data_IF_092950590101
#
_entry.id   IF_092950590101
#
_cell.length_a   1.000
_cell.length_b   1.000
_cell.length_c   1.000
_cell.angle_alpha   90.00
_cell.angle_beta   90.00
_cell.angle_gamma   90.00
#
_symmetry.space_group_name_H-M   'P 1'
#
loop_
_entity.id
_entity.type
_entity.pdbx_description
1 polymer ?
#
# COMPACT_ATOMS: atom_id res chain seq x y z
N UNK A 1 -19.86 2.40 -20.56
CA UNK A 1 -19.79 3.76 -20.55
C UNK A 1 -20.40 3.69 -18.97
N UNK A 2 -19.64 4.56 -18.35
CA UNK A 2 -20.14 4.18 -16.68
C UNK A 2 -20.56 5.90 -16.68
N UNK A 3 -21.54 5.68 -15.68
CA UNK A 3 -22.25 6.28 -15.45
C UNK A 3 -22.94 6.91 -13.79
N UNK A 4 -22.63 8.30 -13.29
CA UNK A 4 -22.25 8.66 -11.95
C UNK A 4 -23.77 8.59 -11.34
N UNK A 5 -24.40 7.42 -10.41
CA UNK A 5 -25.64 7.60 -10.23
C UNK A 5 -25.69 9.02 -9.11
N UNK A 6 -27.04 9.76 -10.24
CA UNK A 6 -27.38 11.24 -9.89
C UNK A 6 -28.32 11.00 -8.50
N UNK A 7 -28.98 9.80 -8.01
CA UNK A 7 -30.02 10.19 -6.77
C UNK A 7 -28.51 9.90 -5.71
N UNK A 8 -27.49 9.65 -5.60
CA UNK A 8 -26.36 9.32 -4.63
C UNK A 8 -25.75 10.87 -4.61
N UNK A 9 -25.66 11.41 -3.25
CA UNK A 9 -24.46 12.26 -3.60
C UNK A 9 -22.92 11.86 -3.47
N UNK A 10 -22.43 12.49 -4.10
CA UNK A 10 -21.12 12.01 -4.83
C UNK A 10 -20.24 13.29 -4.70
N UNK A 11 -18.98 13.00 -4.45
CA UNK A 11 -17.91 13.86 -4.69
C UNK A 11 -17.07 13.71 -5.94
N UNK A 12 -16.28 14.83 -6.26
CA UNK A 12 -15.63 14.84 -7.37
C UNK A 12 -14.15 13.04 -7.09
N UNK A 13 -13.52 13.50 -5.46
CA UNK A 13 -12.81 12.28 -4.83
C UNK A 13 -13.32 11.49 -4.81
N UNK A 14 -14.41 10.89 -4.54
CA UNK A 14 -14.96 9.98 -4.58
C UNK A 14 -15.07 9.10 -6.44
N UNK A 15 -15.34 9.91 -7.15
CA UNK A 15 -15.75 9.26 -8.58
C UNK A 15 -14.45 9.29 -8.85
N UNK A 16 -13.42 10.11 -9.14
CA UNK A 16 -11.67 9.76 -9.06
C UNK A 16 -11.28 8.73 -8.65
N UNK A 17 -11.64 8.34 -7.29
CA UNK A 17 -11.21 7.35 -6.54
C UNK A 17 -11.38 6.34 -7.21
N UNK A 18 -12.76 5.93 -7.29
CA UNK A 18 -13.48 4.96 -7.63
C UNK A 18 -12.70 4.36 -8.88
N UNK A 19 -12.50 5.36 -9.93
CA UNK A 19 -12.11 5.22 -11.55
C UNK A 19 -10.94 4.76 -11.35
N UNK A 20 -10.11 5.13 -10.73
CA UNK A 20 -8.67 4.77 -10.65
C UNK A 20 -8.44 3.62 -10.14
N UNK A 21 -9.47 3.10 -8.63
CA UNK A 21 -9.03 2.21 -8.41
C UNK A 21 -9.77 0.40 -9.13
N UNK A 22 -10.73 0.57 -9.91
CA UNK A 22 -11.22 -0.02 -10.78
C UNK A 22 -10.69 -0.38 -11.67
N UNK A 23 -9.66 0.85 -12.55
CA UNK A 23 -8.80 0.67 -13.52
C UNK A 23 -7.82 -0.45 -13.27
N UNK A 24 -7.11 0.37 -12.16
CA UNK A 24 -5.87 -0.67 -11.34
C UNK A 24 -6.41 -2.19 -11.12
N UNK A 25 -7.00 -2.10 -10.40
CA UNK A 25 -7.63 -3.65 -10.00
C UNK A 25 -7.88 -4.70 -11.49
N UNK A 26 -8.60 -4.09 -12.71
CA UNK A 26 -9.54 -4.64 -13.29
C UNK A 26 -8.10 -5.25 -14.79
N UNK A 27 -7.50 -3.82 -14.71
CA UNK A 27 -6.56 -3.35 -15.97
C UNK A 27 -5.08 -3.13 -15.82
N UNK A 28 -4.49 -3.14 -14.53
CA UNK A 28 -3.28 -2.98 -14.36
C UNK A 28 -3.01 -1.57 -15.13
N UNK A 29 -3.73 -0.98 -15.49
CA UNK A 29 -3.15 0.70 -15.69
C UNK A 29 -3.86 1.89 -14.86
N UNK A 30 -2.85 2.81 -14.70
CA UNK A 30 -2.69 4.08 -14.13
C UNK A 30 -3.57 5.00 -15.04
N UNK A 31 -4.73 5.80 -14.16
CA UNK A 31 -5.56 6.84 -14.70
C UNK A 31 -4.66 8.22 -15.14
N UNK A 32 -4.85 8.53 -16.47
CA UNK A 32 -3.74 9.70 -16.34
C UNK A 32 -4.85 10.51 -16.71
N UNK A 33 -6.06 10.97 -16.95
CA UNK A 33 -6.99 12.14 -17.33
C UNK A 33 -8.32 11.16 -17.07
N UNK A 34 -9.25 11.79 -16.45
CA UNK A 34 -10.76 11.70 -16.44
C UNK A 34 -11.34 12.82 -16.51
N UNK A 35 -12.84 12.73 -17.39
CA UNK A 35 -13.29 13.84 -17.84
C UNK A 35 -14.36 13.43 -17.37
N UNK A 36 -15.32 14.00 -16.46
CA UNK A 36 -16.75 13.94 -16.08
C UNK A 36 -17.85 14.72 -17.11
N UNK A 37 -18.47 14.30 -18.15
CA UNK A 37 -19.43 15.67 -18.94
C UNK A 37 -20.93 15.39 -18.74
N UNK A 38 -21.63 16.40 -18.54
CA UNK A 38 -22.63 16.22 -18.62
C UNK A 38 -23.94 14.79 -19.33
N UNK A 39 -25.03 14.68 -18.96
CA UNK A 39 -25.61 13.32 -19.52
C UNK A 39 -25.82 13.86 -20.77
N UNK A 40 -25.75 13.09 -21.55
CA UNK A 40 -26.18 13.17 -22.94
C UNK A 40 -25.31 14.17 -23.99
N UNK A 41 -24.35 14.63 -23.62
CA UNK A 41 -23.33 15.20 -24.04
C UNK A 41 -22.44 15.06 -25.15
N UNK A 42 -22.39 13.46 -24.71
CA UNK A 42 -21.03 12.38 -25.21
C UNK A 42 -21.77 12.63 -27.06
N UNK A 43 -20.62 12.95 -27.87
CA UNK A 43 -21.01 12.41 -29.46
C UNK A 43 -21.28 11.37 -29.55
N UNK A 44 -22.58 10.71 -30.13
CA UNK A 44 -22.77 9.66 -30.73
C UNK A 44 -22.71 9.73 -32.15
N UNK A 45 -22.96 8.28 -32.89
CA UNK A 45 -23.42 8.03 -34.06
C UNK A 45 -24.98 8.47 -34.00
N UNK A 46 -25.81 8.11 -35.37
CA UNK A 46 -27.11 7.82 -35.41
C UNK A 46 -27.62 6.19 -34.95
N UNK A 47 -26.37 4.89 -35.19
CA UNK A 47 -26.86 4.23 -34.47
C UNK A 47 -26.06 3.66 -32.86
N UNK A 48 -25.53 5.00 -32.31
CA UNK A 48 -25.77 5.20 -30.47
C UNK A 48 -24.55 5.01 -30.42
N UNK A 49 -23.05 4.34 -30.99
CA UNK A 49 -21.96 3.98 -31.24
C UNK A 49 -21.10 5.40 -30.82
N UNK A 50 -20.15 5.52 -29.78
CA UNK A 50 -18.95 6.74 -29.12
C UNK A 50 -18.36 7.47 -30.34
N UNK A 51 -18.75 9.04 -31.03
CA UNK A 51 -18.16 8.82 -32.20
C UNK A 51 -16.74 9.31 -31.44
N UNK A 52 -16.16 8.40 -30.99
CA UNK A 52 -14.17 8.58 -30.47
C UNK A 52 -13.57 9.63 -31.07
N UNK A 53 -13.63 9.77 -32.61
CA UNK A 53 -12.71 11.32 -33.13
C UNK A 53 -13.52 12.72 -32.88
N UNK A 54 -14.96 12.38 -32.65
CA UNK A 54 -15.03 13.60 -32.02
C UNK A 54 -14.85 14.20 -30.82
N UNK A 55 -15.56 13.07 -29.97
CA UNK A 55 -14.82 13.39 -28.51
C UNK A 55 -13.75 13.63 -28.35
N UNK A 56 -12.29 13.05 -29.07
CA UNK A 56 -11.07 13.53 -28.97
C UNK A 56 -11.19 14.85 -29.07
N UNK A 57 -11.41 15.50 -30.40
CA UNK A 57 -11.73 16.86 -31.12
C UNK A 57 -12.07 17.90 -29.80
N UNK A 58 -13.51 17.21 -29.62
CA UNK A 58 -14.08 18.25 -28.57
C UNK A 58 -13.28 18.72 -27.05
N UNK A 59 -12.34 17.06 -26.63
CA UNK A 59 -11.45 17.22 -25.85
C UNK A 59 -10.14 18.34 -25.61
N UNK A 60 -9.64 18.02 -27.27
CA UNK A 60 -8.38 18.61 -27.45
C UNK A 60 -9.01 20.43 -27.49
N UNK A 61 -10.26 20.28 -28.00
CA UNK A 61 -10.69 21.99 -28.05
C UNK A 61 -10.55 22.43 -27.19
N UNK A 62 -11.09 21.61 -25.73
CA UNK A 62 -11.68 22.32 -24.58
C UNK A 62 -12.88 22.63 -25.07
N UNK A 63 -13.85 22.23 -25.62
CA UNK A 63 -15.44 22.11 -25.91
C UNK A 63 -16.27 21.61 -25.39
N UNK A 64 -15.60 20.43 -24.86
CA UNK A 64 -16.40 19.23 -23.73
C UNK A 64 -16.92 19.65 -22.93
N UNK A 65 -18.44 19.79 -22.72
CA UNK A 65 -19.57 19.81 -21.13
C UNK A 65 -18.86 19.29 -20.51
N UNK A 66 -17.78 19.78 -19.89
CA UNK A 66 -17.12 18.97 -18.81
C UNK A 66 -17.60 19.50 -17.25
N UNK A 67 -17.89 18.73 -16.28
CA UNK A 67 -18.59 19.04 -15.24
C UNK A 67 -17.31 18.96 -14.10
N UNK A 68 -16.74 18.16 -14.87
CA UNK A 68 -15.22 17.59 -13.98
C UNK A 68 -13.98 17.10 -14.84
N UNK A 69 -12.94 17.89 -14.54
CA UNK A 69 -11.48 17.96 -15.33
C UNK A 69 -10.53 17.19 -14.43
N UNK A 70 -10.40 16.17 -13.89
CA UNK A 70 -8.96 15.51 -13.23
C UNK A 70 -8.06 15.05 -14.45
N UNK A 71 -6.90 15.39 -13.61
CA UNK A 71 -5.42 15.00 -14.47
C UNK A 71 -4.24 14.54 -13.31
N UNK A 72 -3.74 13.51 -14.00
CA UNK A 72 -2.56 12.97 -12.89
C UNK A 72 -1.86 14.12 -12.36
N UNK A 73 -1.55 15.17 -13.38
CA UNK A 73 -0.56 16.22 -13.18
C UNK A 73 -1.47 17.52 -12.09
N UNK A 74 -2.68 17.72 -11.94
CA UNK A 74 -3.41 18.42 -10.49
C UNK A 74 -3.84 17.64 -9.18
N UNK A 75 -4.16 16.74 -9.73
CA UNK A 75 -4.28 16.02 -8.35
C UNK A 75 -2.63 15.36 -7.50
N UNK A 76 -2.11 15.66 -8.23
CA UNK A 76 -0.14 15.80 -7.87
C UNK A 76 0.15 17.21 -8.25
N UNK A 77 -0.75 18.01 -8.03
CA UNK A 77 0.10 19.78 -8.03
C UNK A 77 0.59 19.07 -6.10
N UNK A 78 2.09 18.99 -5.90
CA UNK A 78 2.18 19.18 -4.55
C UNK A 78 1.41 20.29 -3.93
N UNK A 79 0.36 20.52 -3.23
CA UNK A 79 0.04 20.46 -2.05
C UNK A 79 1.33 20.11 -1.21
N UNK A 80 2.33 21.14 -0.77
CA UNK A 80 3.78 20.58 -0.33
C UNK A 80 3.67 19.30 0.63
N UNK A 81 3.40 18.05 -0.22
CA UNK A 81 4.00 17.22 1.12
C UNK A 81 5.37 17.74 1.61
N UNK A 82 5.01 17.96 3.03
CA UNK A 82 6.39 19.07 3.71
C UNK A 82 7.29 17.73 3.19
N UNK A 83 8.47 18.40 2.87
CA UNK A 83 9.57 17.43 1.89
C UNK A 83 9.91 16.10 3.60
N UNK A 84 9.98 15.09 3.57
CA UNK A 84 10.26 13.79 4.28
C UNK A 84 11.22 14.82 5.10
N UNK A 85 11.12 14.51 6.01
CA UNK A 85 12.03 15.52 7.09
C UNK A 85 13.38 14.76 7.17
N UNK A 86 14.64 15.81 6.66
CA UNK A 86 15.69 15.13 5.92
C UNK A 86 16.31 14.76 7.23
N UNK A 87 16.36 13.86 7.74
CA UNK A 87 16.42 12.67 9.01
C UNK A 87 17.71 12.20 8.79
N UNK A 88 18.50 12.33 7.34
CA UNK A 88 20.03 12.36 7.56
C UNK A 88 20.66 13.70 7.85
N UNK A 89 20.54 14.77 8.36
CA UNK A 89 21.01 15.63 8.83
C UNK A 89 20.53 16.40 9.97
N UNK A 90 19.61 15.97 10.95
CA UNK A 90 18.94 16.55 11.75
C UNK A 90 19.47 15.74 13.23
N UNK A 91 20.11 16.05 14.13
CA UNK A 91 20.25 15.24 15.35
C UNK A 91 19.41 16.63 16.74
N UNK A 92 19.03 15.70 17.64
CA UNK A 92 18.98 14.39 17.51
C UNK A 92 17.64 13.36 16.96
N UNK A 93 18.02 12.38 16.46
CA UNK A 93 17.00 11.67 15.39
C UNK A 93 16.50 11.12 16.34
N UNK A 94 15.11 11.11 16.46
CA UNK A 94 14.12 10.42 17.48
C UNK A 94 13.27 9.38 16.73
N UNK A 95 12.36 8.61 17.53
CA UNK A 95 12.11 7.29 17.29
C UNK A 95 10.45 8.31 16.08
N UNK A 96 10.23 8.83 17.12
CA UNK A 96 8.66 10.20 16.66
C UNK A 96 9.27 10.71 14.74
N UNK A 97 10.35 10.95 14.87
CA UNK A 97 11.30 12.01 13.39
C UNK A 97 11.19 10.72 12.31
N UNK A 98 11.50 9.11 12.64
CA UNK A 98 11.74 8.29 11.99
C UNK A 98 10.42 7.62 11.75
N UNK A 99 8.93 7.73 12.03
CA UNK A 99 7.97 7.53 12.37
C UNK A 99 7.67 8.17 11.14
N UNK A 100 7.62 9.60 11.70
CA UNK A 100 7.43 10.55 10.24
C UNK A 100 7.54 10.44 8.84
N UNK A 101 8.86 9.92 9.10
CA UNK A 101 9.84 10.43 7.63
C UNK A 101 9.27 8.86 6.87
N UNK A 102 9.36 7.42 7.45
CA UNK A 102 8.75 6.80 6.85
C UNK A 102 6.97 6.37 6.65
N UNK A 103 6.05 7.59 7.33
CA UNK A 103 5.12 7.49 6.57
C UNK A 103 5.33 8.65 5.55
N UNK A 104 5.74 9.61 5.33
CA UNK A 104 5.90 10.39 4.63
C UNK A 104 6.22 9.79 3.32
N UNK A 105 7.32 8.52 3.36
CA UNK A 105 8.32 7.80 2.59
C UNK A 105 7.13 6.89 1.87
N UNK A 106 6.09 6.53 2.41
CA UNK A 106 5.39 4.98 2.57
C UNK A 106 4.20 5.64 1.50
N UNK A 107 3.46 7.26 1.84
CA UNK A 107 2.54 7.73 1.72
C UNK A 107 2.35 8.23 0.13
N UNK A 108 4.07 8.62 -0.01
CA UNK A 108 4.47 8.84 -1.44
C UNK A 108 4.23 8.19 -2.20
N UNK A 109 4.71 6.63 -2.18
CA UNK A 109 4.37 5.74 -3.15
C UNK A 109 3.14 4.73 -3.40
N UNK A 110 2.04 4.91 -2.19
CA UNK A 110 0.69 4.93 -2.37
C UNK A 110 0.29 5.99 -3.05
N UNK A 111 0.54 7.23 -2.79
CA UNK A 111 -0.15 8.39 -3.70
C UNK A 111 -0.99 8.77 -2.69
N UNK A 112 -0.92 8.65 -1.00
CA UNK A 112 -2.29 8.99 -0.47
C UNK A 112 -1.46 10.17 0.96
N UNK A 113 -2.00 10.65 1.79
CA UNK A 113 -1.46 11.77 2.35
C UNK A 113 -0.92 10.75 3.78
N UNK A 114 -0.18 11.33 4.45
CA UNK A 114 0.27 10.66 5.47
C UNK A 114 -0.77 10.54 6.55
N UNK A 115 -1.35 11.61 6.52
CA UNK A 115 -2.44 10.95 7.93
C UNK A 115 -3.46 10.34 7.26
N UNK A 116 -3.63 10.06 6.14
CA UNK A 116 -4.85 8.07 6.19
C UNK A 116 -3.54 7.35 6.74
N UNK A 117 -2.79 7.10 6.81
CA UNK A 117 -2.22 6.24 7.37
C UNK A 117 -1.75 5.73 8.63
N UNK A 118 -2.37 4.54 9.29
CA UNK A 118 -2.62 4.42 10.64
C UNK A 118 -0.97 4.06 11.09
N UNK A 119 -0.58 4.72 11.99
CA UNK A 119 1.03 3.81 12.22
C UNK A 119 1.12 2.81 13.07
N UNK A 120 -0.50 2.16 13.58
CA UNK A 120 -0.44 0.25 14.20
C UNK A 120 -0.61 -0.23 13.03
N UNK A 121 -1.37 -0.44 11.91
CA UNK A 121 -1.41 -1.09 11.12
C UNK A 121 -0.08 -1.74 10.24
N UNK A 122 0.31 -2.68 10.23
CA UNK A 122 0.95 -3.23 9.30
C UNK A 122 1.61 -2.87 7.77
N UNK A 123 2.76 -2.41 7.90
CA UNK A 123 2.65 -2.23 6.39
C UNK A 123 2.80 -2.96 5.42
N UNK A 124 2.21 -4.22 5.04
CA UNK A 124 1.90 -5.15 3.93
C UNK A 124 0.36 -5.22 4.28
N UNK A 125 -0.75 -3.94 5.20
CA UNK A 125 -1.76 -3.64 4.60
C UNK A 125 -1.73 -2.58 4.15
N UNK A 126 -1.18 -1.74 3.60
CA UNK A 126 -1.53 -0.75 2.75
C UNK A 126 -1.28 -0.79 1.55
N UNK A 127 -0.75 -2.51 1.16
CA UNK A 127 -0.71 -2.13 -0.60
C UNK A 127 0.50 -2.30 -0.99
N UNK A 128 1.76 -2.10 -0.34
CA UNK A 128 3.23 -1.53 -0.68
C UNK A 128 3.50 -2.97 -1.55
N UNK A 129 3.40 -3.24 -2.67
CA UNK A 129 3.99 -4.10 -3.51
C UNK A 129 5.61 -4.31 -3.80
N UNK A 130 6.03 -5.20 -4.50
CA UNK A 130 7.30 -5.94 -4.25
C UNK A 130 8.49 -4.41 -4.72
N UNK A 131 7.53 -3.71 -5.41
CA UNK A 131 8.75 -2.67 -5.94
C UNK A 131 8.34 -1.43 -5.10
N UNK A 132 7.75 -1.02 -4.40
CA UNK A 132 7.68 -0.48 -3.27
C UNK A 132 8.71 -0.88 -1.62
N UNK A 133 8.41 -1.79 -1.92
CA UNK A 133 9.14 -2.75 -0.45
C UNK A 133 10.58 -2.10 -1.13
N UNK A 134 11.26 -2.63 -2.12
CA UNK A 134 12.41 -2.18 -2.70
C UNK A 134 13.06 -1.12 -2.71
N UNK A 135 12.17 0.01 -3.09
CA UNK A 135 12.41 1.39 -3.15
C UNK A 135 12.42 1.55 -1.72
N UNK A 136 11.84 1.60 -0.90
CA UNK A 136 11.39 1.70 0.84
C UNK A 136 12.56 1.34 1.30
N UNK A 137 13.29 0.13 1.11
CA UNK A 137 14.79 -0.26 1.57
C UNK A 137 15.77 0.90 1.16
N UNK A 138 15.92 1.18 -0.36
CA UNK A 138 16.79 2.06 -1.08
C UNK A 138 17.28 3.21 0.28
N UNK A 139 15.91 3.53 0.10
CA UNK A 139 15.65 5.37 1.05
C UNK A 139 16.21 5.17 2.76
N UNK A 140 15.99 3.76 3.02
CA UNK A 140 16.45 3.69 4.64
C UNK A 140 18.19 3.11 4.76
N UNK A 141 18.50 2.71 3.19
CA UNK A 141 19.99 2.56 3.22
C UNK A 141 20.65 3.89 3.49
N UNK A 142 19.74 5.02 2.76
CA UNK A 142 20.50 6.52 2.89
C UNK A 142 20.81 6.49 4.74
N UNK A 143 19.99 5.81 5.57
CA UNK A 143 20.14 6.30 7.13
C UNK A 143 21.30 5.01 7.87
N UNK A 144 22.13 4.79 6.52
CA UNK A 144 23.27 3.96 7.11
C UNK A 144 22.90 2.36 7.61
N UNK A 145 21.49 1.83 7.60
CA UNK A 145 20.66 0.80 7.76
C UNK A 145 20.75 0.37 6.60
N UNK A 146 20.86 -1.24 6.92
CA UNK A 146 20.23 -2.14 5.79
C UNK A 146 19.24 -2.82 6.51
N UNK A 147 18.17 -2.91 5.30
CA UNK A 147 16.63 -3.40 5.55
C UNK A 147 17.06 -4.37 4.95
N UNK A 148 16.90 -5.49 5.17
CA UNK A 148 16.28 -6.77 4.72
C UNK A 148 14.94 -6.72 4.16
N UNK A 149 14.81 -7.65 3.20
CA UNK A 149 13.33 -7.81 2.57
C UNK A 149 12.64 -8.74 3.48
N UNK A 150 12.90 -9.64 4.01
CA UNK A 150 12.19 -10.35 5.17
C UNK A 150 11.42 -9.72 6.52
N UNK A 151 12.18 -8.58 6.84
CA UNK A 151 11.97 -7.63 7.88
C UNK A 151 10.56 -6.84 7.41
N UNK A 152 10.18 -6.65 6.04
CA UNK A 152 8.90 -5.74 5.35
C UNK A 152 7.89 -6.99 5.11
N UNK A 153 8.68 -7.88 4.61
CA UNK A 153 7.50 -9.31 4.53
C UNK A 153 6.77 -9.73 5.54
N UNK A 154 7.43 -9.80 7.23
CA UNK A 154 6.82 -10.17 8.15
C UNK A 154 5.60 -9.07 9.04
N UNK A 155 5.69 -7.75 8.05
CA UNK A 155 4.84 -7.23 8.12
C UNK A 155 4.41 -6.38 9.38
N UNK A 156 5.53 -5.74 9.97
CA UNK A 156 6.12 -5.06 10.91
C UNK A 156 4.75 -3.67 10.96
N UNK A 157 4.36 -3.21 12.07
CA UNK A 157 3.64 -1.64 11.53
C UNK A 157 4.85 -0.67 11.64
N UNK A 158 4.32 0.72 11.05
CA UNK A 158 5.39 1.82 11.12
C UNK A 158 6.07 2.03 12.21
N UNK A 159 5.69 2.25 13.92
CA UNK A 159 6.06 2.29 14.53
C UNK A 159 7.26 1.22 15.36
N UNK A 160 6.71 0.09 14.90
CA UNK A 160 7.46 -1.37 14.83
C UNK A 160 9.08 -0.71 14.22
N UNK A 161 8.97 -0.52 12.99
CA UNK A 161 9.58 -0.52 11.99
C UNK A 161 10.47 0.65 12.16
N UNK A 162 10.41 1.82 12.66
CA UNK A 162 10.86 2.96 13.23
C UNK A 162 11.33 2.73 14.24
N UNK A 163 11.49 1.78 15.60
CA UNK A 163 11.57 1.53 16.66
C UNK A 163 13.02 0.72 16.04
N UNK A 164 12.84 -0.30 15.26
CA UNK A 164 13.91 -1.46 14.85
C UNK A 164 15.24 -0.08 14.18
N UNK A 165 14.66 0.55 13.55
CA UNK A 165 15.93 1.64 12.25
C UNK A 165 16.24 2.19 13.87
N UNK A 166 16.04 2.60 14.61
CA UNK A 166 16.57 3.86 15.60
C UNK A 166 17.71 3.08 16.31
N UNK A 167 16.70 2.35 16.60
CA UNK A 167 18.03 0.89 17.64
C UNK A 167 19.36 0.26 16.83
N UNK A 168 18.85 0.23 15.14
CA UNK A 168 19.75 -0.13 14.88
C UNK A 168 20.68 1.20 14.32
N UNK A 169 20.41 2.02 14.44
CA UNK A 169 20.98 2.92 14.12
C UNK A 169 22.26 3.62 15.13
N UNK A 170 21.66 3.24 16.50
CA UNK A 170 22.20 3.68 17.15
C UNK A 170 23.62 2.48 17.79
N UNK A 171 23.21 1.46 17.23
CA UNK A 171 24.47 0.04 17.01
C UNK A 171 24.92 -0.04 15.76
N UNK A 172 25.30 1.12 15.11
CA UNK A 172 25.78 1.37 14.11
C UNK A 172 27.00 2.59 14.11
N UNK A 173 27.78 2.65 15.47
CA UNK A 173 28.76 1.95 15.05
C UNK A 173 28.89 0.25 14.68
N UNK A 174 28.54 0.06 13.32
CA UNK A 174 28.59 -1.26 12.60
C UNK A 174 27.90 -2.02 13.44
N UNK A 175 26.71 -2.82 12.56
CA UNK A 175 25.97 -4.04 13.12
C UNK A 175 24.78 -4.33 11.69
N UNK A 176 25.30 -5.32 10.81
CA UNK A 176 24.25 -6.22 9.83
C UNK A 176 23.56 -6.93 11.23
N UNK A 177 21.91 -6.64 10.66
CA UNK A 177 21.07 -6.84 11.23
C UNK A 177 20.78 -8.67 11.13
N UNK A 178 21.11 -9.24 11.86
CA UNK A 178 20.17 -11.25 11.74
C UNK A 178 19.18 -10.81 13.06
N UNK A 179 18.05 -10.81 12.59
CA UNK A 179 17.46 -11.94 13.56
C UNK A 179 16.90 -13.16 13.34
N UNK A 180 17.71 -13.91 14.02
CA UNK A 180 17.58 -15.73 14.44
C UNK A 180 17.72 -15.63 15.99
N UNK A 181 16.75 -15.28 16.64
CA UNK A 181 16.33 -16.05 17.87
C UNK A 181 15.76 -17.46 17.73
N UNK A 182 16.46 -18.50 17.62
CA UNK A 182 16.19 -19.58 18.54
C UNK A 182 16.37 -19.92 19.98
N UNK A 183 15.39 -19.33 20.86
CA UNK A 183 14.95 -19.78 22.16
C UNK A 183 14.93 -20.80 22.04
N UNK A 184 15.87 -21.47 22.77
CA UNK A 184 16.32 -22.69 22.74
C UNK A 184 15.69 -23.13 24.64
N UNK A 185 15.18 -23.68 24.92
CA UNK A 185 14.49 -23.55 26.13
C UNK A 185 15.37 -24.80 27.15
N UNK A 186 16.18 -24.05 27.91
CA UNK A 186 16.96 -25.25 29.15
C UNK A 186 16.05 -26.03 29.75
N UNK A 187 16.20 -27.17 29.05
CA UNK A 187 15.95 -28.35 30.03
C UNK A 187 16.58 -28.90 30.91
N UNK A 188 16.49 -28.89 31.91
CA UNK A 188 16.73 -29.77 33.38
C UNK A 188 15.99 -31.18 33.09
N UNK A 189 16.54 -32.12 34.24
CA UNK A 189 16.44 -33.50 34.00
C UNK A 189 15.17 -34.18 34.05
N UNK A 190 14.48 -35.05 34.14
CA UNK A 190 13.55 -36.02 34.62
C UNK A 190 14.21 -37.15 34.75
N UNK A 191 14.29 -37.27 35.94
CA UNK A 191 14.95 -38.88 36.11
C UNK A 191 14.28 -40.31 35.75
N UNK A 192 15.28 -40.95 35.65
CA UNK A 192 14.78 -42.31 34.94
C UNK A 192 14.00 -42.89 36.03
N UNK A 193 12.55 -44.39 36.07
CA UNK A 193 12.48 -44.98 35.25
C UNK A 193 11.10 -45.36 35.23
N UNK A 194 10.75 -46.07 34.12
CA UNK A 194 9.98 -47.55 34.81
C UNK A 194 7.97 -47.41 34.58
N UNK A 195 7.53 -48.19 33.53
CA UNK A 195 6.51 -48.83 33.73
C UNK A 195 5.31 -47.69 32.68
N UNK A 196 4.86 -48.10 31.03
CA UNK A 196 4.69 -49.55 30.81
C UNK A 196 3.18 -49.73 30.30
N UNK A 197 3.22 -50.57 29.12
CA UNK A 197 1.77 -50.45 28.63
C UNK A 197 1.08 -49.16 27.70
N UNK A 198 0.46 -49.74 26.50
CA UNK A 198 0.12 -50.48 25.52
C UNK A 198 -1.01 -50.12 24.92
N UNK A 199 -1.14 -50.20 23.50
CA UNK A 199 -2.41 -50.34 23.22
C UNK A 199 -3.58 -49.29 21.98
N UNK A 200 -3.30 -49.20 21.07
CA UNK A 200 -4.53 -49.17 19.91
C UNK A 200 -5.79 -47.85 20.18
N UNK A 201 -6.10 -47.53 19.01
CA UNK A 201 -7.22 -47.16 18.40
C UNK A 201 -7.45 -46.56 17.14
N UNK A 202 -8.39 -46.85 16.25
CA UNK A 202 -8.56 -46.55 14.91
C UNK A 202 -9.32 -45.29 14.71
N UNK A 203 -9.40 -44.86 13.33
CA UNK A 203 -10.53 -44.10 12.57
C UNK A 203 -11.25 -42.73 13.50
N UNK A 204 -11.74 -41.90 12.28
CA UNK A 204 -12.60 -41.78 11.34
C UNK A 204 -12.03 -40.43 10.57
N UNK A 205 -12.48 -39.90 9.35
CA UNK A 205 -12.73 -38.80 8.37
C UNK A 205 -13.91 -38.64 7.93
N UNK A 206 -14.40 -37.67 7.97
CA UNK A 206 -14.64 -37.63 6.68
C UNK A 206 -14.15 -36.03 5.13
N UNK A 207 -14.13 -35.75 4.02
CA UNK A 207 -13.90 -35.09 3.29
C UNK A 207 -15.07 -34.00 3.06
N UNK A 208 -14.81 -33.06 2.81
CA UNK A 208 -16.14 -31.83 2.31
C UNK A 208 -15.79 -31.70 0.79
N UNK A 209 -16.76 -32.04 -0.71
CA UNK A 209 -16.48 -31.42 -1.62
C UNK A 209 -17.11 -29.92 -1.76
N UNK A 210 -16.96 -29.22 -3.02
CA UNK A 210 -17.52 -28.29 -2.85
C UNK A 210 -18.45 -28.09 -4.48
N UNK A 211 -19.38 -27.41 -4.71
CA UNK A 211 -20.06 -27.96 -5.53
C UNK A 211 -20.61 -26.15 -5.79
N UNK A 212 -20.40 -26.07 -7.04
CA UNK A 212 -20.58 -24.44 -7.49
C UNK A 212 -21.60 -24.95 -8.60
N UNK A 213 -22.58 -23.52 -8.00
CA UNK A 213 -23.59 -22.63 -9.61
C UNK A 213 -23.30 -21.75 -10.27
#
# INVERSE_FOLDING_TARGET
MYEVDSRKPWTAEDVVGAVRRGLAETHEVQLHTLVLIEPGTLPKTSSGKIQRRACRAEWLAGTARALLTWSESEADAPQAVAPAPDITASEPLTVKALEAWLLARIAARLRVRPEELATDVPITSFGLDSLGAVELANDVEALDVVLRMEVLLQGPTVGALARTLFAARGKSAGAELTRGEEGRPRRSPPRSSDCGCSSNWRRDAPRITCRRR
#
